data_IF_219324975078
#
_entry.id   IF_219324975078
#
_cell.length_a   1.000
_cell.length_b   1.000
_cell.length_c   1.000
_cell.angle_alpha   90.00
_cell.angle_beta   90.00
_cell.angle_gamma   90.00
#
_symmetry.space_group_name_H-M   'P 1'
#
loop_
_entity.id
_entity.type
_entity.pdbx_description
1 polymer ?
#
# COMPACT_ATOMS: atom_id res chain seq x y z
N UNK A 1 -21.78 8.41 42.10
CA UNK A 1 -20.12 8.03 42.02
C UNK A 1 -20.41 7.46 40.25
N UNK A 2 -19.65 8.57 39.21
CA UNK A 2 -19.86 8.12 38.27
C UNK A 2 -18.61 7.25 37.67
N UNK A 3 -18.51 5.53 37.45
CA UNK A 3 -17.80 5.12 37.02
C UNK A 3 -16.68 5.74 35.81
N UNK A 4 -15.79 6.20 35.59
CA UNK A 4 -14.93 7.04 34.69
C UNK A 4 -14.30 4.88 34.33
N UNK A 5 -15.01 4.87 33.20
CA UNK A 5 -13.97 3.35 32.65
C UNK A 5 -12.76 3.64 32.06
N UNK A 6 -11.98 3.37 31.95
CA UNK A 6 -10.37 3.71 31.59
C UNK A 6 -10.09 2.88 30.31
N UNK A 7 -10.01 3.54 29.51
CA UNK A 7 -9.34 2.90 28.11
C UNK A 7 -8.20 1.99 28.26
N UNK A 8 -8.06 1.03 28.50
CA UNK A 8 -6.53 0.33 28.44
C UNK A 8 -5.75 1.16 26.92
N UNK A 9 -4.67 1.81 27.63
CA UNK A 9 -3.44 2.44 26.62
C UNK A 9 -2.91 0.85 25.96
N UNK A 10 -3.15 0.36 25.15
CA UNK A 10 -2.48 -0.64 24.12
C UNK A 10 -1.06 0.33 23.74
N UNK A 11 0.20 -0.56 23.87
CA UNK A 11 1.58 -0.13 23.46
C UNK A 11 1.22 -0.27 21.90
N UNK A 12 1.80 0.48 21.32
CA UNK A 12 1.61 0.54 19.59
C UNK A 12 1.90 -0.12 18.65
N UNK A 13 1.09 -1.32 18.75
CA UNK A 13 0.97 -2.44 17.65
C UNK A 13 -0.45 -2.35 16.92
N UNK A 14 -0.84 -1.14 16.31
CA UNK A 14 -1.75 -1.08 15.32
C UNK A 14 -1.91 -1.74 14.41
N UNK A 15 -1.60 -2.58 13.89
CA UNK A 15 -1.18 -3.11 12.67
C UNK A 15 -1.30 -4.91 12.89
N UNK A 16 -1.51 -5.48 14.01
CA UNK A 16 -1.21 -7.08 14.17
C UNK A 16 -2.67 -7.50 14.65
N UNK A 17 -3.48 -6.52 15.28
CA UNK A 17 -4.40 -7.13 16.05
C UNK A 17 -5.66 -6.56 15.09
N UNK A 18 -6.82 -7.47 14.55
CA UNK A 18 -8.05 -7.51 14.65
C UNK A 18 -8.62 -6.48 15.37
N UNK A 19 -8.85 -5.51 14.75
CA UNK A 19 -9.89 -3.90 15.92
C UNK A 19 -11.35 -4.16 15.44
N UNK A 20 -12.16 -4.98 14.46
CA UNK A 20 -13.46 -5.25 14.58
C UNK A 20 -13.38 -4.17 13.12
N UNK A 21 -12.70 -3.81 12.58
CA UNK A 21 -13.25 -2.80 11.26
C UNK A 21 -12.69 -3.50 10.03
N UNK A 22 -11.26 -4.13 9.56
CA UNK A 22 -11.17 -4.51 8.43
C UNK A 22 -9.91 -5.74 8.69
N UNK A 23 -9.62 -6.79 7.76
CA UNK A 23 -8.61 -8.14 8.34
C UNK A 23 -7.26 -7.27 7.56
N UNK A 24 -6.56 -7.99 8.73
CA UNK A 24 -5.05 -7.04 7.77
C UNK A 24 -4.58 -8.37 7.19
N UNK A 25 -3.23 -8.29 6.46
CA UNK A 25 -2.69 -8.96 5.71
C UNK A 25 -1.54 -9.53 6.74
N UNK A 26 -0.95 -10.64 6.64
CA UNK A 26 0.81 -11.08 7.20
C UNK A 26 1.44 -10.13 6.85
N UNK A 27 2.11 -8.91 8.06
CA UNK A 27 2.93 -8.26 7.64
C UNK A 27 4.57 -8.39 8.40
N UNK A 28 4.63 -9.40 9.06
CA UNK A 28 5.54 -10.19 9.80
C UNK A 28 6.84 -10.68 9.24
N UNK A 29 7.90 -10.25 8.64
CA UNK A 29 8.76 -10.73 7.73
C UNK A 29 9.22 -12.15 7.49
N UNK A 30 9.25 -12.72 8.70
CA UNK A 30 10.03 -13.91 9.29
C UNK A 30 9.19 -14.90 9.76
N UNK A 31 7.72 -14.42 9.72
CA UNK A 31 6.45 -15.43 9.94
C UNK A 31 5.38 -15.90 8.72
N UNK A 32 5.84 -17.21 8.64
CA UNK A 32 4.96 -17.54 7.48
C UNK A 32 3.53 -17.64 7.84
N UNK A 33 3.05 -17.33 6.72
CA UNK A 33 1.38 -16.79 6.78
C UNK A 33 0.48 -18.09 7.37
N UNK A 34 1.07 -19.53 7.39
CA UNK A 34 -0.24 -19.66 7.85
C UNK A 34 0.14 -19.82 9.73
N UNK A 35 1.70 -19.60 10.12
CA UNK A 35 1.61 -19.28 11.64
C UNK A 35 1.29 -18.05 12.54
N UNK A 36 1.13 -17.10 10.95
CA UNK A 36 1.03 -15.62 11.52
C UNK A 36 -0.82 -15.80 11.51
N UNK A 37 -1.34 -16.99 10.95
CA UNK A 37 -3.16 -16.74 10.98
C UNK A 37 -3.50 -17.47 12.15
N UNK A 38 -2.45 -18.37 12.65
CA UNK A 38 -2.84 -19.21 14.11
C UNK A 38 -2.18 -18.35 15.29
N UNK A 39 -1.43 -17.75 15.28
CA UNK A 39 -0.71 -16.55 16.66
C UNK A 39 -2.15 -15.75 16.36
N UNK A 40 -2.71 -14.83 15.60
CA UNK A 40 -3.33 -13.25 14.94
C UNK A 40 -4.21 -13.70 14.68
N UNK A 41 -5.50 -14.62 15.16
CA UNK A 41 -6.72 -14.76 14.68
C UNK A 41 -7.55 -13.73 14.17
N UNK A 42 -7.81 -14.07 12.82
CA UNK A 42 -8.82 -12.96 12.28
C UNK A 42 -10.11 -13.98 12.06
N UNK A 43 -11.17 -12.95 11.98
CA UNK A 43 -12.50 -13.59 10.98
C UNK A 43 -12.46 -13.93 9.57
N UNK A 44 -13.17 -14.74 8.85
CA UNK A 44 -12.99 -15.06 7.58
C UNK A 44 -14.20 -13.99 6.76
N UNK A 45 -13.92 -12.98 7.19
CA UNK A 45 -14.87 -11.69 6.80
C UNK A 45 -13.70 -10.23 6.56
N UNK A 46 -13.82 -9.45 4.80
CA UNK A 46 -12.67 -8.72 4.55
C UNK A 46 -13.45 -7.86 5.34
N UNK A 47 -14.82 -6.35 5.16
CA UNK A 47 -15.32 -5.78 6.05
C UNK A 47 -16.30 -6.26 7.08
N UNK A 48 -16.19 -5.66 8.64
CA UNK A 48 -17.48 -6.13 9.39
C UNK A 48 -17.97 -4.39 9.24
N UNK A 49 -19.59 -5.04 9.28
CA UNK A 49 -20.74 -3.93 9.73
C UNK A 49 -20.19 -2.93 9.93
N UNK A 50 -19.51 -2.46 11.05
CA UNK A 50 -18.39 -0.93 11.52
C UNK A 50 -17.51 -0.84 10.38
N UNK A 51 -16.83 -1.92 9.66
CA UNK A 51 -16.06 -1.11 8.42
C UNK A 51 -16.09 -0.63 7.77
N UNK A 52 -17.38 -1.22 7.38
CA UNK A 52 -18.43 -0.77 6.53
C UNK A 52 -19.06 0.79 6.46
N UNK A 53 -19.94 1.23 7.56
CA UNK A 53 -20.13 2.38 8.40
C UNK A 53 -18.76 3.32 7.91
N UNK A 54 -17.68 2.64 8.69
CA UNK A 54 -16.39 3.32 8.34
C UNK A 54 -16.03 4.11 6.71
N UNK A 55 -16.25 2.86 5.98
CA UNK A 55 -15.84 3.35 4.39
C UNK A 55 -16.86 4.40 4.54
N UNK A 56 -18.04 4.41 4.28
CA UNK A 56 -19.26 5.43 3.89
C UNK A 56 -19.17 6.70 4.64
N UNK A 57 -18.43 6.77 6.51
CA UNK A 57 -17.81 7.82 6.46
C UNK A 57 -17.09 8.84 6.00
N UNK A 58 -16.05 7.99 6.01
CA UNK A 58 -14.71 8.30 4.91
C UNK A 58 -14.83 8.83 3.28
N UNK A 59 -15.98 8.65 2.77
CA UNK A 59 -16.21 8.89 1.64
C UNK A 59 -17.29 10.62 1.81
N UNK A 60 -18.54 10.40 2.42
CA UNK A 60 -18.68 11.47 3.51
C UNK A 60 -18.05 12.35 3.43
N UNK A 61 -16.58 12.52 4.62
CA UNK A 61 -16.54 13.03 5.18
C UNK A 61 -14.91 13.62 4.27
N UNK A 62 -14.71 13.24 2.50
CA UNK A 62 -13.54 12.90 2.04
C UNK A 62 -12.58 12.55 2.49
N UNK A 63 -12.31 11.53 3.84
CA UNK A 63 -11.46 11.25 3.78
C UNK A 63 -10.71 9.72 2.80
N UNK A 64 -9.32 9.92 2.61
CA UNK A 64 -9.24 9.10 1.38
C UNK A 64 -9.15 7.71 2.19
N UNK A 65 -9.29 6.61 1.05
CA UNK A 65 -9.27 5.17 1.62
C UNK A 65 -7.82 4.57 1.32
N UNK A 66 -7.05 4.43 2.45
CA UNK A 66 -6.02 3.55 2.08
C UNK A 66 -6.15 2.31 2.17
N UNK A 67 -5.48 1.43 0.90
CA UNK A 67 -5.36 -0.16 1.49
C UNK A 67 -4.74 -1.18 1.55
N UNK A 68 -3.64 -0.22 1.83
CA UNK A 68 -2.40 -0.92 2.64
C UNK A 68 -2.80 -1.62 4.07
N UNK A 69 -1.67 -2.89 4.03
CA UNK A 69 -1.98 -4.28 4.87
C UNK A 69 -3.65 -4.54 4.45
N UNK A 70 -4.54 -4.16 4.28
CA UNK A 70 -5.37 -4.91 4.14
C UNK A 70 -5.41 -6.25 3.51
N UNK A 71 -5.96 -7.13 3.83
CA UNK A 71 -5.89 -8.83 3.42
C UNK A 71 -7.13 -8.33 1.54
N UNK A 72 -6.78 -9.42 0.95
CA UNK A 72 -7.37 -9.60 -0.48
C UNK A 72 -9.15 -9.18 -0.54
N UNK A 73 -9.10 -9.95 0.74
CA UNK A 73 -10.86 -10.10 0.77
C UNK A 73 -11.30 -8.68 1.31
N UNK A 74 -10.77 -7.97 1.99
CA UNK A 74 -10.92 -6.57 2.56
C UNK A 74 -11.05 -5.58 1.46
N UNK A 75 -9.36 -5.55 0.65
CA UNK A 75 -9.48 -4.60 -0.52
C UNK A 75 -10.86 -4.61 -1.93
N UNK A 76 -11.42 -6.15 -1.63
CA UNK A 76 -12.61 -6.56 -2.48
C UNK A 76 -13.76 -5.65 -2.14
N UNK A 77 -14.39 -6.24 -0.31
CA UNK A 77 -15.24 -5.54 -0.14
C UNK A 77 -15.35 -4.01 -0.36
N UNK A 78 -13.92 -3.55 0.42
CA UNK A 78 -14.14 -1.74 0.05
C UNK A 78 -14.08 -1.46 -1.44
N UNK A 79 -13.08 -1.93 -2.46
CA UNK A 79 -13.37 -1.83 -4.09
C UNK A 79 -15.06 -1.79 -3.83
N UNK A 80 -15.61 -3.23 -4.31
CA UNK A 80 -17.24 -3.05 -4.98
C UNK A 80 -18.03 -2.32 -3.65
N UNK A 81 -17.81 -2.02 -2.39
CA UNK A 81 -18.86 -1.11 -1.91
C UNK A 81 -18.54 0.36 -2.57
N UNK A 82 -17.27 1.00 -3.23
CA UNK A 82 -17.44 1.99 -3.68
C UNK A 82 -17.39 1.82 -5.12
N UNK A 83 -17.73 0.38 -5.38
CA UNK A 83 -18.57 0.95 -6.94
C UNK A 83 -19.84 0.53 -6.83
N UNK A 84 -20.51 0.47 -5.93
CA UNK A 84 -22.10 0.01 -5.74
C UNK A 84 -22.40 1.62 -4.88
N UNK A 85 -21.62 2.62 -4.18
CA UNK A 85 -21.59 3.97 -3.97
C UNK A 85 -21.71 4.99 -4.97
N UNK A 86 -23.12 5.34 -5.24
CA UNK A 86 -22.94 6.61 -6.14
C UNK A 86 -22.30 8.00 -5.73
N UNK A 87 -22.25 8.32 -4.51
CA UNK A 87 -21.26 9.38 -4.14
C UNK A 87 -19.83 9.22 -3.87
N UNK A 88 -19.44 7.79 -4.00
CA UNK A 88 -18.01 7.41 -4.44
C UNK A 88 -17.39 7.66 -5.46
N UNK A 89 -18.60 7.87 -6.43
CA UNK A 89 -18.22 7.48 -7.89
C UNK A 89 -17.04 8.22 -8.55
N UNK A 90 -16.23 9.59 -7.74
CA UNK A 90 -14.73 9.72 -7.82
C UNK A 90 -13.92 9.88 -6.78
N UNK A 91 -14.25 9.16 -5.75
CA UNK A 91 -13.50 8.92 -5.01
C UNK A 91 -12.28 8.26 -4.89
N UNK A 92 -11.21 8.44 -5.45
CA UNK A 92 -9.62 8.18 -5.12
C UNK A 92 -9.76 7.10 -4.52
N UNK A 93 -8.84 5.68 -4.32
CA UNK A 93 -8.61 5.37 -3.14
C UNK A 93 -6.71 5.21 -3.29
N UNK A 94 -6.11 4.81 -2.40
CA UNK A 94 -4.61 4.85 -2.27
C UNK A 94 -4.59 3.36 -1.52
N UNK A 95 -3.23 2.50 -2.48
CA UNK A 95 -2.31 1.71 -1.48
C UNK A 95 -1.22 2.66 -0.66
N UNK A 96 -1.25 3.15 0.06
CA UNK A 96 0.49 4.37 0.54
C UNK A 96 1.63 3.77 0.54
N UNK A 97 1.67 2.26 0.50
CA UNK A 97 2.61 1.71 0.61
C UNK A 97 2.42 0.07 0.12
N UNK A 98 2.94 -0.63 -0.97
CA UNK A 98 3.29 -1.82 -1.42
C UNK A 98 3.98 -1.83 -2.66
N UNK A 99 3.19 -2.45 -3.62
CA UNK A 99 3.60 -3.14 -5.09
C UNK A 99 3.15 -3.99 -5.49
N UNK A 100 3.46 -4.10 -6.37
CA UNK A 100 3.02 -5.61 -7.96
C UNK A 100 3.39 -6.69 -6.59
N UNK A 101 2.31 -7.43 -7.02
CA UNK A 101 2.54 -8.75 -6.77
C UNK A 101 3.11 -9.48 -7.86
N UNK A 102 4.68 -9.87 -7.35
CA UNK A 102 4.88 -10.92 -8.24
C UNK A 102 4.90 -12.74 -8.11
N UNK A 103 5.47 -12.26 -6.57
CA UNK A 103 5.30 -13.83 -5.67
C UNK A 103 4.44 -14.20 -5.39
N UNK A 104 4.00 -14.46 -3.86
CA UNK A 104 2.99 -15.02 -3.23
C UNK A 104 2.63 -14.01 -2.01
N UNK A 105 3.06 -12.99 -1.62
CA UNK A 105 2.67 -12.22 -0.28
C UNK A 105 1.34 -11.52 -0.83
N UNK A 106 0.61 -11.76 0.32
CA UNK A 106 -0.48 -11.28 0.13
C UNK A 106 -0.82 -9.47 0.11
N UNK A 107 0.58 -8.98 1.35
CA UNK A 107 0.98 -7.34 1.45
C UNK A 107 1.07 -6.81 -0.14
N UNK A 108 1.24 -7.57 -0.99
CA UNK A 108 1.64 -6.70 -2.52
C UNK A 108 0.03 -6.94 -3.23
N UNK A 109 0.07 -6.04 -4.33
CA UNK A 109 -1.33 -6.13 -4.93
C UNK A 109 -1.51 -7.21 -6.09
N UNK A 110 -2.77 -7.26 -6.56
CA UNK A 110 -2.83 -7.79 -7.61
C UNK A 110 -3.25 -7.17 -8.99
N UNK A 111 -2.62 -7.63 -10.16
CA UNK A 111 -3.46 -6.67 -11.03
C UNK A 111 -4.57 -6.15 -11.21
N UNK A 112 -5.51 -7.17 -11.01
CA UNK A 112 -6.98 -6.84 -10.73
C UNK A 112 -6.91 -5.56 -9.95
N UNK A 113 -6.70 -5.60 -8.25
CA UNK A 113 -6.65 -4.65 -7.77
C UNK A 113 -6.07 -3.42 -8.07
N UNK A 114 -4.64 -3.70 -8.94
CA UNK A 114 -4.20 -2.55 -9.51
C UNK A 114 -4.87 -1.80 -10.35
N UNK A 115 -5.76 -2.68 -11.22
CA UNK A 115 -6.74 -1.83 -12.18
C UNK A 115 -8.07 -1.11 -11.70
N UNK A 116 -8.41 -1.39 -10.49
CA UNK A 116 -9.41 -0.61 -9.74
C UNK A 116 -8.81 0.61 -9.13
N UNK A 117 -7.98 0.17 -8.77
CA UNK A 117 -7.08 1.59 -8.18
C UNK A 117 -7.15 2.76 -9.02
N UNK A 118 -6.70 2.16 -10.45
CA UNK A 118 -6.26 2.66 -11.79
C UNK A 118 -7.61 3.69 -11.80
N UNK A 119 -8.63 2.55 -12.13
CA UNK A 119 -9.90 3.04 -12.54
C UNK A 119 -10.75 4.18 -11.84
N UNK A 120 -10.50 4.03 -10.32
CA UNK A 120 -10.52 5.20 -9.56
C UNK A 120 -10.42 6.66 -9.19
N UNK A 121 -9.11 6.73 -10.35
CA UNK A 121 -7.99 7.63 -10.15
C UNK A 121 -6.95 7.36 -9.20
N UNK A 122 -6.52 6.73 -8.79
CA UNK A 122 -5.83 6.26 -7.43
C UNK A 122 -4.49 5.88 -7.76
N UNK A 123 -3.43 5.52 -6.67
CA UNK A 123 -2.09 5.45 -6.87
C UNK A 123 -1.66 4.13 -6.06
N UNK A 124 -0.94 3.67 -6.35
CA UNK A 124 0.18 2.97 -5.52
C UNK A 124 1.59 3.34 -4.99
N UNK A 125 1.54 2.96 -3.91
CA UNK A 125 3.00 3.80 -3.53
C UNK A 125 4.02 2.64 -3.59
N UNK A 126 5.08 2.28 -3.95
CA UNK A 126 6.29 1.39 -4.07
C UNK A 126 6.68 1.02 -2.58
N UNK A 127 6.57 0.36 -2.13
CA UNK A 127 7.52 -0.11 -0.52
C UNK A 127 8.86 -0.25 -0.72
N UNK A 128 9.55 0.59 -0.08
CA UNK A 128 11.17 0.60 0.28
C UNK A 128 11.76 -1.16 1.06
N UNK A 129 10.65 -2.17 1.64
CA UNK A 129 11.14 -3.06 2.14
C UNK A 129 11.09 -4.26 1.25
N UNK A 130 12.66 -4.62 1.41
CA UNK A 130 13.67 -5.22 0.58
C UNK A 130 12.64 -6.57 0.62
N UNK A 131 12.04 -7.56 1.56
CA UNK A 131 11.34 -8.88 1.33
C UNK A 131 9.79 -9.06 0.26
N UNK A 132 9.14 -7.59 0.38
CA UNK A 132 8.07 -7.38 -0.12
C UNK A 132 8.55 -7.39 -1.67
N UNK A 133 9.25 -6.05 -2.01
CA UNK A 133 9.78 -5.69 -3.30
C UNK A 133 10.66 -7.01 -4.08
N UNK A 134 11.72 -7.79 -3.20
CA UNK A 134 11.93 -9.09 -4.13
C UNK A 134 11.56 -10.18 -4.53
N UNK A 135 10.11 -10.24 -3.21
CA UNK A 135 9.39 -11.04 -3.63
C UNK A 135 8.63 -11.82 -5.18
N UNK A 136 9.40 -13.18 -5.44
CA UNK A 136 8.75 -14.08 -7.28
C UNK A 136 9.92 -13.40 -8.02
N UNK A 137 10.90 -12.16 -7.62
CA UNK A 137 11.63 -11.52 -8.50
C UNK A 137 13.15 -12.17 -7.97
N UNK A 138 13.77 -11.99 -6.78
CA UNK A 138 14.91 -12.60 -6.49
C UNK A 138 15.16 -13.20 -5.16
N UNK A 139 15.54 -14.45 -5.15
CA UNK A 139 16.08 -15.12 -3.49
C UNK A 139 17.09 -14.14 -2.93
N UNK A 140 18.12 -13.31 -3.28
CA UNK A 140 19.18 -13.21 -2.63
C UNK A 140 18.88 -11.68 -2.53
N UNK A 141 19.96 -11.47 -0.95
CA UNK A 141 19.77 -9.64 -0.27
C UNK A 141 20.52 -9.29 -1.75
N UNK A 142 19.36 -7.88 -1.69
CA UNK A 142 19.57 -6.74 -2.37
C UNK A 142 20.70 -5.81 -1.49
N UNK A 143 21.73 -5.64 -1.74
CA UNK A 143 23.07 -4.43 -1.20
C UNK A 143 23.55 -3.52 -2.14
N UNK A 144 23.05 -3.70 -3.13
CA UNK A 144 23.76 -2.37 -3.74
C UNK A 144 22.24 -1.13 -4.49
N UNK A 145 22.71 -0.11 -4.83
CA UNK A 145 21.72 0.87 -5.46
C UNK A 145 20.71 0.77 -6.83
N UNK A 146 22.04 -0.12 -7.53
CA UNK A 146 21.63 -0.40 -8.78
C UNK A 146 20.33 -1.77 -8.87
N UNK A 147 21.09 -2.89 -7.85
CA UNK A 147 20.16 -3.81 -8.13
C UNK A 147 18.89 -3.55 -7.61
N UNK A 148 18.80 -2.17 -6.15
CA UNK A 148 17.57 -1.91 -6.25
C UNK A 148 16.44 -1.44 -7.24
N UNK A 149 17.29 -0.32 -7.54
CA UNK A 149 16.97 0.02 -9.33
C UNK A 149 16.23 -0.57 -10.25
N UNK A 150 16.83 -1.75 -10.15
CA UNK A 150 16.17 -2.72 -11.50
C UNK A 150 15.00 -3.55 -11.19
N UNK A 151 15.01 -4.06 -9.48
CA UNK A 151 13.77 -4.04 -8.89
C UNK A 151 12.30 -2.93 -8.96
N UNK A 152 13.24 -2.27 -8.63
CA UNK A 152 11.96 -1.02 -8.70
C UNK A 152 11.55 -0.75 -9.67
N UNK A 153 12.38 -0.60 -11.02
CA UNK A 153 11.58 -0.52 -12.59
C UNK A 153 11.29 -1.87 -12.76
N UNK A 154 11.32 -2.53 -12.25
CA UNK A 154 10.41 -3.44 -12.74
C UNK A 154 9.47 -4.06 -11.94
N UNK A 155 8.33 -3.21 -11.19
CA UNK A 155 7.49 -3.05 -10.07
C UNK A 155 6.68 -1.94 -11.18
N UNK A 156 7.86 -0.77 -11.19
CA UNK A 156 6.79 0.08 -11.66
C UNK A 156 6.70 0.11 -13.30
N UNK A 157 7.47 -0.54 -14.03
CA UNK A 157 6.81 -1.34 -15.50
C UNK A 157 5.82 -2.24 -15.52
N UNK A 158 5.47 -3.06 -14.67
CA UNK A 158 4.56 -4.11 -14.54
C UNK A 158 3.60 -3.69 -14.23
N UNK A 159 3.54 -2.28 -13.07
CA UNK A 159 1.74 -1.76 -12.80
C UNK A 159 1.30 -0.53 -14.36
N UNK A 160 2.61 -0.17 -14.52
CA UNK A 160 2.15 0.72 -15.68
C UNK A 160 1.71 0.08 -17.09
N UNK A 161 2.38 -1.27 -17.06
CA UNK A 161 1.16 -2.29 -18.01
C UNK A 161 0.56 -2.43 -17.89
N UNK A 162 -0.06 -2.30 -16.32
CA UNK A 162 -1.22 -2.44 -15.98
C UNK A 162 -2.74 -1.17 -16.31
N UNK A 163 -1.96 -0.64 -16.05
CA UNK A 163 -2.65 0.93 -16.08
C UNK A 163 -2.56 1.27 -17.77
N UNK A 164 -2.17 0.81 -18.70
CA UNK A 164 -1.24 1.85 -19.85
C UNK A 164 -0.78 3.23 -19.64
N UNK A 165 -0.25 3.41 -18.34
CA UNK A 165 0.77 4.82 -18.22
C UNK A 165 1.28 4.43 -16.97
N UNK A 166 1.85 5.83 -16.50
CA UNK A 166 2.45 6.11 -14.90
C UNK A 166 1.95 6.76 -13.90
N UNK A 167 0.78 6.61 -14.25
CA UNK A 167 -0.08 8.14 -13.39
C UNK A 167 -0.68 7.61 -12.15
N UNK A 168 -0.45 6.28 -12.28
CA UNK A 168 -0.86 5.62 -10.67
C UNK A 168 0.20 4.81 -9.78
N UNK A 169 1.76 5.52 -10.00
CA UNK A 169 2.08 5.06 -9.46
C UNK A 169 2.98 6.42 -8.65
N UNK A 170 3.24 5.98 -7.20
CA UNK A 170 4.03 7.08 -6.10
C UNK A 170 5.01 6.22 -5.64
N UNK A 171 5.87 6.96 -4.50
CA UNK A 171 7.15 6.36 -4.00
C UNK A 171 6.19 6.58 -2.30
N UNK A 172 6.01 5.08 -1.95
CA UNK A 172 5.66 4.72 -0.24
C UNK A 172 6.51 4.69 0.50
N UNK A 173 7.49 4.49 0.39
CA UNK A 173 8.73 4.26 0.79
C UNK A 173 8.77 3.03 2.00
N UNK A 174 7.91 3.93 3.33
CA UNK A 174 7.47 3.26 4.57
C UNK A 174 8.95 2.89 5.88
N UNK A 175 9.78 4.43 4.91
CA UNK A 175 11.04 4.02 6.26
C UNK A 175 10.48 4.39 7.42
N UNK A 176 11.31 3.97 8.46
CA UNK A 176 11.24 3.98 10.03
C UNK A 176 10.13 3.20 10.26
N UNK A 177 8.70 2.55 9.40
CA UNK A 177 8.15 1.73 9.54
C UNK A 177 8.23 0.14 10.20
N UNK A 178 9.60 -0.13 10.56
CA UNK A 178 9.78 -1.65 10.79
C UNK A 178 9.98 -2.53 9.53
N UNK A 179 10.64 -1.97 8.43
CA UNK A 179 10.21 -2.77 7.06
C UNK A 179 12.31 -2.98 6.87
N UNK A 180 12.71 -2.81 7.56
CA UNK A 180 14.37 -3.40 7.87
C UNK A 180 14.07 -5.02 7.54
N UNK A 181 15.29 -5.38 6.95
CA UNK A 181 16.02 -4.54 5.88
C UNK A 181 15.40 -3.65 4.66
N UNK A 182 15.69 -2.48 4.27
CA UNK A 182 15.48 -1.54 3.23
C UNK A 182 16.16 -2.01 1.66
N UNK A 183 16.02 -1.41 1.20
CA UNK A 183 16.29 -1.94 -0.29
C UNK A 183 17.60 -1.23 -0.21
N UNK A 184 19.07 -1.80 -0.89
CA UNK A 184 20.20 -1.60 -0.58
C UNK A 184 20.60 0.15 -1.65
N UNK A 185 20.87 0.70 -0.96
CA UNK A 185 21.08 1.97 -1.25
C UNK A 185 20.15 3.00 -0.84
N UNK A 186 18.91 2.67 -0.25
CA UNK A 186 17.88 3.01 -0.03
C UNK A 186 17.71 3.10 1.36
N UNK A 187 18.51 3.56 2.21
CA UNK A 187 18.05 3.24 4.14
C UNK A 187 17.63 4.48 4.76
N UNK A 188 17.31 5.31 4.23
CA UNK A 188 17.26 6.68 4.94
C UNK A 188 16.57 7.65 3.62
N UNK A 189 16.03 8.97 4.60
CA UNK A 189 15.06 9.90 3.60
C UNK A 189 16.48 11.05 3.15
N UNK A 190 17.62 10.73 3.55
CA UNK A 190 18.66 11.52 2.76
C UNK A 190 19.02 10.73 1.23
N UNK A 191 18.62 9.71 1.16
CA UNK A 191 18.88 8.53 0.04
C UNK A 191 17.68 8.98 -1.39
N UNK A 192 16.50 9.39 -0.65
CA UNK A 192 15.42 9.86 -1.45
C UNK A 192 15.66 10.91 -3.26
N UNK A 193 16.53 11.64 -2.93
CA UNK A 193 17.18 12.34 -4.05
C UNK A 193 17.93 11.62 -5.04
N UNK A 194 18.91 10.29 -4.33
CA UNK A 194 19.17 9.35 -5.47
C UNK A 194 18.66 8.73 -5.97
N UNK A 195 17.70 8.34 -5.69
CA UNK A 195 16.39 7.65 -6.02
C UNK A 195 15.61 8.39 -6.59
N UNK A 196 15.23 9.74 -6.66
CA UNK A 196 14.44 10.33 -7.98
C UNK A 196 15.36 10.83 -9.22
N UNK A 197 16.91 10.80 -8.80
CA UNK A 197 17.65 11.22 -10.22
C UNK A 197 18.04 9.54 -10.62
N UNK A 198 17.43 8.09 -10.13
CA UNK A 198 17.63 7.27 -10.49
C UNK A 198 16.43 6.92 -11.52
N UNK A 199 15.44 7.28 -11.21
CA UNK A 199 14.20 7.24 -12.18
C UNK A 199 14.11 7.98 -12.98
N UNK A 200 14.85 9.44 -13.26
CA UNK A 200 14.99 10.58 -13.90
C UNK A 200 15.75 10.12 -15.13
N UNK A 201 17.07 9.54 -14.54
CA UNK A 201 17.96 9.04 -15.71
C UNK A 201 17.75 7.63 -16.68
N UNK A 202 15.87 6.56 -15.90
CA UNK A 202 15.59 5.58 -16.65
C UNK A 202 14.26 5.50 -17.26
N UNK A 203 13.32 6.64 -16.87
CA UNK A 203 12.56 6.87 -17.68
C UNK A 203 11.66 8.27 -18.10
N UNK A 204 12.87 9.42 -17.30
CA UNK A 204 12.82 10.51 -18.35
C UNK A 204 12.33 11.41 -16.92
N UNK A 205 12.65 12.95 -17.32
CA UNK A 205 12.34 13.82 -16.16
C UNK A 205 10.59 13.95 -15.85
N UNK A 206 10.06 13.98 -16.90
CA UNK A 206 8.55 13.75 -16.59
C UNK A 206 7.86 12.65 -15.68
N UNK A 207 8.39 11.11 -16.14
CA UNK A 207 7.97 10.31 -15.45
C UNK A 207 8.55 10.02 -14.14
N UNK A 208 9.95 10.54 -14.27
CA UNK A 208 9.92 10.52 -12.60
C UNK A 208 9.34 11.53 -11.57
N UNK A 209 9.10 12.65 -12.00
CA UNK A 209 8.43 13.64 -11.24
C UNK A 209 6.87 13.35 -11.53
N UNK A 210 6.19 12.97 -12.05
CA UNK A 210 4.89 11.76 -11.74
C UNK A 210 5.45 10.96 -10.90
N UNK A 211 5.78 9.91 -10.55
CA UNK A 211 6.59 9.11 -9.95
C UNK A 211 7.15 9.39 -8.50
N UNK A 212 7.76 10.42 -8.61
CA UNK A 212 8.57 11.16 -7.32
C UNK A 212 7.10 11.72 -6.40
N UNK A 213 6.22 12.86 -7.08
CA UNK A 213 5.57 13.67 -6.21
C UNK A 213 3.67 13.79 -7.03
N UNK A 214 4.02 13.96 -8.68
CA UNK A 214 2.81 14.76 -9.10
C UNK A 214 1.83 13.80 -8.78
N UNK A 215 1.34 12.72 -9.13
CA UNK A 215 0.32 11.39 -8.39
C UNK A 215 0.04 11.64 -7.56
N UNK A 216 0.91 11.71 -6.36
CA UNK A 216 -0.01 11.55 -4.88
C UNK A 216 -0.56 12.95 -4.61
N UNK A 217 -0.14 14.15 -5.41
CA UNK A 217 -0.17 15.47 -5.47
C UNK A 217 -1.88 15.25 -6.12
N UNK A 218 -2.10 14.89 -7.34
CA UNK A 218 -2.93 14.60 -8.34
C UNK A 218 -4.39 13.94 -7.27
N UNK A 219 -4.07 13.02 -6.32
CA UNK A 219 -4.89 12.32 -5.96
C UNK A 219 -5.19 12.48 -4.40
N UNK A 220 -4.70 13.59 -3.80
CA UNK A 220 -4.58 14.51 -2.62
C UNK A 220 -5.69 15.32 -3.03
N UNK A 221 -5.51 16.27 -3.88
CA UNK A 221 -6.53 16.81 -4.52
C UNK A 221 -7.68 16.58 -5.23
N UNK A 222 -7.75 15.14 -5.59
CA UNK A 222 -9.31 14.49 -6.11
C UNK A 222 -10.01 14.11 -5.11
N UNK A 223 -9.58 13.69 -3.78
CA UNK A 223 -10.17 12.87 -2.68
C UNK A 223 -10.45 14.22 -2.27
N UNK A 224 -9.83 15.44 -1.21
CA UNK A 224 -9.84 16.73 -0.69
C UNK A 224 -10.92 17.46 -1.16
N UNK A 225 -10.79 17.57 -2.71
CA UNK A 225 -11.30 18.33 -2.62
C UNK A 225 -10.78 20.09 -2.66
#
# INVERSE_FOLDING_TARGET
MKSRRRCPSSPGGGHLVWRHIATDAPAIPFLPDWLYRWLFRQPQLGLSDLGQAAVKAMVSERVLIDLSHMRTQSVNDVLTMLEDLPEAAETPVIATHGGFRFGSQEYMLSEDTIGRIAARGGVVGLIMAQHQLRDGLTRRSVRSFERSMKIICEHIDRIAAVTDNHDHIAIGSDLDGFIKPTMGGIESAADMARLSRGLERHYGEETAHKICFENALRVLHAGWG
#
